data_IF_836704746215
#
_entry.id   IF_836704746215
#
_cell.length_a   1.000
_cell.length_b   1.000
_cell.length_c   1.000
_cell.angle_alpha   90.00
_cell.angle_beta   90.00
_cell.angle_gamma   90.00
#
_symmetry.space_group_name_H-M   'P 1'
#
loop_
_entity.id
_entity.type
_entity.pdbx_description
1 polymer ?
#
# COMPACT_ATOMS: atom_id res chain seq x y z
N UNK A 1 -10.35 -18.64 -8.88
CA UNK A 1 -11.64 -18.97 -8.40
C UNK A 1 -12.05 -19.02 -10.28
N UNK A 2 -12.96 -20.57 -10.00
CA UNK A 2 -14.14 -20.97 -11.51
C UNK A 2 -15.70 -20.53 -10.91
N UNK A 3 -15.75 -20.23 -11.89
CA UNK A 3 -17.45 -19.45 -11.72
C UNK A 3 -18.08 -20.46 -12.19
N UNK A 4 -18.74 -21.62 -11.58
CA UNK A 4 -19.59 -22.87 -12.26
C UNK A 4 -20.83 -22.43 -11.93
N UNK A 5 -20.99 -21.39 -13.18
CA UNK A 5 -22.55 -21.22 -13.80
C UNK A 5 -22.88 -21.80 -15.24
N UNK A 6 -23.64 -22.76 -15.13
CA UNK A 6 -23.97 -23.15 -16.30
C UNK A 6 -25.04 -22.03 -16.98
N UNK A 7 -25.07 -21.63 -18.54
CA UNK A 7 -25.70 -20.14 -18.95
C UNK A 7 -26.98 -20.96 -19.35
N UNK A 8 -27.48 -21.84 -19.63
CA UNK A 8 -28.63 -23.04 -20.23
C UNK A 8 -29.10 -22.65 -18.75
N UNK A 9 -28.50 -22.60 -17.93
CA UNK A 9 -29.90 -22.45 -16.24
C UNK A 9 -30.62 -21.24 -16.72
N UNK A 10 -30.39 -20.06 -17.48
CA UNK A 10 -30.63 -18.73 -17.25
C UNK A 10 -31.69 -18.57 -18.66
N UNK A 11 -32.56 -17.57 -18.12
CA UNK A 11 -33.78 -17.49 -19.59
C UNK A 11 -33.13 -15.90 -20.29
N UNK A 12 -32.23 -15.75 -19.17
CA UNK A 12 -31.46 -14.20 -20.30
C UNK A 12 -29.98 -14.05 -19.98
N UNK A 13 -29.69 -13.54 -21.06
CA UNK A 13 -28.01 -13.32 -21.40
C UNK A 13 -27.42 -11.87 -19.98
N UNK A 14 -28.44 -11.31 -19.37
CA UNK A 14 -28.94 -10.37 -18.47
C UNK A 14 -28.89 -11.19 -17.23
N UNK A 15 -29.70 -12.19 -17.33
CA UNK A 15 -29.68 -12.59 -15.32
C UNK A 15 -28.47 -13.67 -15.37
N UNK A 16 -27.93 -14.33 -16.42
CA UNK A 16 -26.30 -14.89 -16.65
C UNK A 16 -25.88 -13.98 -15.85
N UNK A 17 -25.46 -12.96 -16.46
CA UNK A 17 -24.44 -11.95 -16.18
C UNK A 17 -24.86 -11.55 -14.89
N UNK A 18 -25.71 -11.19 -14.44
CA UNK A 18 -26.14 -10.49 -13.10
C UNK A 18 -25.44 -11.67 -11.91
N UNK A 19 -26.05 -12.69 -12.63
CA UNK A 19 -25.79 -14.30 -11.28
C UNK A 19 -23.95 -14.31 -11.11
N UNK A 20 -23.59 -14.04 -12.38
CA UNK A 20 -22.16 -13.90 -12.42
C UNK A 20 -21.28 -13.35 -12.00
N UNK A 21 -21.79 -11.83 -11.94
CA UNK A 21 -21.02 -10.79 -11.32
C UNK A 21 -21.57 -11.14 -9.49
N UNK A 22 -23.10 -11.19 -9.43
CA UNK A 22 -22.94 -12.08 -7.77
C UNK A 22 -22.65 -12.89 -7.20
N UNK A 23 -21.77 -13.52 -7.77
CA UNK A 23 -20.99 -15.11 -7.61
C UNK A 23 -19.92 -14.56 -7.54
N UNK A 24 -19.22 -13.45 -7.88
CA UNK A 24 -17.76 -12.93 -8.15
C UNK A 24 -17.66 -12.08 -6.76
N UNK A 25 -18.70 -11.31 -6.95
CA UNK A 25 -18.81 -10.57 -5.50
C UNK A 25 -18.46 -11.54 -4.34
N UNK A 26 -19.27 -12.61 -4.39
CA UNK A 26 -19.58 -13.09 -2.75
C UNK A 26 -18.33 -14.11 -2.35
N UNK A 27 -17.84 -13.83 -3.40
CA UNK A 27 -16.89 -14.93 -3.61
C UNK A 27 -15.38 -14.43 -3.11
N UNK A 28 -15.32 -13.34 -4.03
CA UNK A 28 -14.71 -12.29 -3.05
C UNK A 28 -14.49 -11.74 -1.64
N UNK A 29 -15.91 -11.06 -1.63
CA UNK A 29 -16.15 -10.91 0.15
C UNK A 29 -15.69 -12.19 0.83
N UNK A 30 -16.33 -13.52 0.96
CA UNK A 30 -15.66 -14.74 1.01
C UNK A 30 -13.76 -14.54 1.34
N UNK A 31 -13.52 -14.39 0.54
CA UNK A 31 -11.93 -14.42 0.44
C UNK A 31 -11.52 -13.14 1.34
N UNK A 32 -12.28 -12.10 1.14
CA UNK A 32 -11.89 -10.60 2.44
C UNK A 32 -12.26 -11.34 3.90
N UNK A 33 -13.49 -12.19 3.96
CA UNK A 33 -13.86 -12.09 5.21
C UNK A 33 -12.60 -13.31 5.61
N UNK A 34 -12.29 -14.03 5.23
CA UNK A 34 -11.40 -15.21 5.18
C UNK A 34 -9.56 -14.66 5.71
N UNK A 35 -9.37 -14.07 4.81
CA UNK A 35 -7.59 -13.28 4.59
C UNK A 35 -7.76 -12.01 6.03
N UNK A 36 -9.37 -11.52 6.10
CA UNK A 36 -8.85 -10.60 7.18
C UNK A 36 -9.95 -10.90 8.57
N UNK A 37 -10.08 -12.01 8.86
CA UNK A 37 -10.83 -12.87 10.09
C UNK A 37 -9.34 -12.96 10.72
N UNK A 38 -8.92 -13.54 9.74
CA UNK A 38 -7.41 -14.14 10.79
C UNK A 38 -6.32 -13.36 10.92
N UNK A 39 -6.13 -11.85 10.54
CA UNK A 39 -5.45 -10.71 10.22
C UNK A 39 -5.98 -10.16 11.82
N UNK A 40 -7.47 -10.03 11.85
CA UNK A 40 -8.06 -8.94 12.49
C UNK A 40 -7.82 -9.79 13.87
N UNK A 41 -8.04 -10.92 13.91
CA UNK A 41 -7.83 -12.08 15.25
C UNK A 41 -6.65 -11.87 15.81
N UNK A 42 -5.72 -12.01 14.71
CA UNK A 42 -3.88 -11.34 15.23
C UNK A 42 -3.51 -10.31 15.93
N UNK A 43 -4.10 -9.35 15.48
CA UNK A 43 -4.45 -7.68 15.72
C UNK A 43 -5.44 -7.67 16.59
N UNK A 44 -5.93 -8.17 17.16
CA UNK A 44 -7.37 -8.13 18.39
C UNK A 44 -6.08 -8.94 19.51
N UNK A 45 -5.64 -10.05 19.33
CA UNK A 45 -4.64 -10.64 20.29
C UNK A 45 -3.48 -9.77 20.52
N UNK A 46 -2.59 -9.14 19.55
CA UNK A 46 -1.50 -8.41 19.96
C UNK A 46 -2.32 -7.49 20.68
N UNK A 47 -2.91 -6.53 20.55
CA UNK A 47 -3.83 -5.13 20.99
C UNK A 47 -4.09 -5.67 22.72
N UNK A 48 -4.85 -6.62 22.72
CA UNK A 48 -5.11 -7.34 24.44
C UNK A 48 -3.76 -7.50 24.94
N UNK A 49 -2.84 -8.01 24.35
CA UNK A 49 -1.66 -8.23 25.01
C UNK A 49 -0.60 -7.14 25.96
N UNK A 50 -1.33 -5.75 25.18
CA UNK A 50 -0.10 -4.33 24.84
C UNK A 50 -0.79 -3.83 26.44
N UNK A 51 0.05 -3.46 27.44
CA UNK A 51 0.01 -2.14 28.25
C UNK A 51 -0.89 -0.92 27.98
N UNK A 52 -1.87 -0.70 28.72
CA UNK A 52 -2.13 0.92 28.37
C UNK A 52 -1.39 2.00 27.81
N UNK A 53 -0.02 2.22 28.21
CA UNK A 53 0.95 2.93 28.05
C UNK A 53 1.28 2.62 26.44
N UNK A 54 1.77 1.17 26.46
CA UNK A 54 2.41 0.78 25.07
C UNK A 54 1.24 0.89 23.94
N UNK A 55 0.05 0.74 24.18
CA UNK A 55 -0.87 0.70 23.47
C UNK A 55 -1.62 2.39 23.39
N UNK A 56 -1.20 3.27 24.12
CA UNK A 56 -1.24 4.64 23.85
C UNK A 56 -0.03 5.11 23.25
N UNK A 57 1.22 4.84 23.02
CA UNK A 57 2.30 4.80 22.74
C UNK A 57 2.28 4.44 20.73
N UNK A 58 1.96 3.55 20.77
CA UNK A 58 1.57 3.26 18.97
C UNK A 58 0.81 4.13 18.16
N UNK A 59 -0.81 4.21 19.37
CA UNK A 59 -1.64 5.31 18.50
C UNK A 59 -1.56 6.56 18.47
N UNK A 60 -0.47 6.73 19.22
CA UNK A 60 0.35 7.90 18.60
C UNK A 60 1.15 8.32 17.83
N UNK A 61 2.06 7.23 18.10
CA UNK A 61 3.00 6.79 16.28
C UNK A 61 1.89 6.82 15.11
N UNK A 62 0.65 6.18 15.23
CA UNK A 62 -0.12 6.09 14.11
C UNK A 62 -0.55 7.30 14.18
N UNK A 63 -1.27 7.56 14.79
CA UNK A 63 -1.83 9.13 14.63
C UNK A 63 -1.15 10.34 13.98
N UNK A 64 0.03 10.55 14.58
CA UNK A 64 1.11 11.40 14.60
C UNK A 64 2.00 11.12 13.16
N UNK A 65 2.05 9.94 12.84
CA UNK A 65 2.37 9.84 11.04
C UNK A 65 1.96 10.51 10.33
N UNK A 66 1.83 11.53 9.74
CA UNK A 66 1.98 12.50 8.86
C UNK A 66 1.92 11.01 7.55
N UNK A 67 0.83 11.17 6.45
CA UNK A 67 1.13 10.13 5.09
C UNK A 67 2.56 11.14 4.69
N UNK A 68 3.94 10.88 5.18
CA UNK A 68 5.04 11.31 4.30
C UNK A 68 4.25 10.54 3.24
N UNK A 69 3.80 11.13 2.27
CA UNK A 69 3.70 10.51 0.66
C UNK A 69 5.12 10.51 0.13
N UNK A 70 5.72 9.18 0.06
CA UNK A 70 6.56 8.72 -0.69
C UNK A 70 7.24 9.91 -1.92
N UNK A 71 7.86 10.53 -2.00
CA UNK A 71 8.18 11.39 -3.59
C UNK A 71 8.41 10.35 -4.40
N UNK A 72 7.18 10.84 -5.24
CA UNK A 72 7.19 10.07 -6.78
C UNK A 72 8.75 10.43 -7.42
N UNK A 73 9.99 9.70 -7.13
CA UNK A 73 10.71 9.97 -7.58
C UNK A 73 10.79 9.92 -9.46
N UNK A 74 10.32 10.43 -9.89
CA UNK A 74 10.62 10.66 -11.83
C UNK A 74 11.81 10.90 -12.42
N UNK A 75 12.29 10.19 -13.44
CA UNK A 75 13.10 10.16 -13.92
C UNK A 75 14.05 11.39 -14.40
N UNK A 76 13.47 12.85 -14.60
CA UNK A 76 13.93 14.06 -14.83
C UNK A 76 14.67 14.30 -13.29
N UNK A 77 14.03 13.95 -11.90
CA UNK A 77 14.32 13.87 -10.91
C UNK A 77 15.70 13.27 -10.62
N UNK A 78 15.72 11.73 -11.24
CA UNK A 78 16.82 11.23 -11.19
C UNK A 78 18.24 11.45 -12.03
N UNK A 79 17.77 12.44 -13.08
CA UNK A 79 18.99 12.89 -13.99
C UNK A 79 19.30 14.51 -13.24
N UNK A 80 18.32 15.03 -12.48
CA UNK A 80 19.01 16.35 -11.60
C UNK A 80 20.06 15.87 -10.76
N UNK A 81 19.74 14.79 -9.73
CA UNK A 81 20.23 14.13 -8.53
C UNK A 81 21.63 13.79 -9.05
N UNK A 82 21.52 13.17 -10.42
CA UNK A 82 22.90 12.95 -10.84
C UNK A 82 23.70 13.98 -11.29
N UNK A 83 23.04 15.02 -11.63
CA UNK A 83 24.01 15.81 -12.37
C UNK A 83 24.33 17.22 -11.07
N UNK A 84 23.88 17.20 -9.97
CA UNK A 84 23.71 17.81 -9.12
C UNK A 84 25.54 17.33 -7.92
N UNK A 85 25.16 16.17 -8.48
CA UNK A 85 25.96 15.29 -7.52
C UNK A 85 27.76 15.33 -8.40
N UNK A 86 27.69 15.15 -9.77
CA UNK A 86 28.61 15.44 -10.26
C UNK A 86 29.37 16.71 -10.75
N UNK A 87 28.25 17.82 -10.01
CA UNK A 87 28.70 19.10 -9.91
C UNK A 87 29.19 19.42 -8.53
N UNK A 88 29.76 18.46 -7.38
CA UNK A 88 30.34 18.52 -6.45
C UNK A 88 29.13 18.53 -5.55
N UNK A 89 27.86 18.90 -5.80
CA UNK A 89 27.25 18.90 -4.45
C UNK A 89 26.95 17.57 -3.41
N UNK A 90 26.85 17.98 -1.81
CA UNK A 90 26.84 17.03 -0.66
C UNK A 90 25.36 16.23 -0.79
N UNK A 91 25.48 15.16 -0.95
CA UNK A 91 23.99 14.38 -0.20
C UNK A 91 22.64 15.51 0.28
N UNK A 92 23.29 16.05 1.37
CA UNK A 92 21.93 16.87 1.89
C UNK A 92 21.77 18.08 1.59
N UNK A 93 22.65 18.47 0.57
CA UNK A 93 22.40 19.53 -0.50
C UNK A 93 20.99 19.45 -1.28
N UNK A 94 21.51 18.22 -2.47
CA UNK A 94 20.93 18.14 -3.14
C UNK A 94 19.30 17.15 -2.74
N UNK A 95 19.11 16.67 -1.11
CA UNK A 95 18.13 16.41 -0.77
C UNK A 95 16.95 17.63 -0.25
N UNK A 96 17.92 18.61 -0.02
CA UNK A 96 16.77 19.99 0.39
C UNK A 96 16.60 20.40 -1.02
N UNK A 97 17.47 20.70 -1.80
CA UNK A 97 17.39 21.14 -3.48
C UNK A 97 16.25 20.17 -4.29
N UNK A 98 15.79 19.23 -3.99
CA UNK A 98 15.06 18.32 -4.62
C UNK A 98 14.02 17.93 -3.77
N UNK A 99 13.66 18.19 -2.60
CA UNK A 99 12.48 17.78 -2.02
C UNK A 99 12.58 16.53 -1.50
N UNK A 100 13.54 15.46 -1.58
CA UNK A 100 13.42 14.25 -2.00
C UNK A 100 14.36 13.88 -0.35
N UNK A 101 14.34 12.49 0.06
CA UNK A 101 14.61 12.09 1.54
C UNK A 101 16.31 12.13 1.16
N UNK A 102 17.33 12.14 1.83
CA UNK A 102 18.76 11.81 2.35
C UNK A 102 19.01 10.37 1.35
N UNK A 103 18.20 9.24 1.95
CA UNK A 103 18.28 7.92 1.69
C UNK A 103 18.22 8.03 0.19
N UNK A 104 17.27 8.67 -0.65
CA UNK A 104 16.96 8.48 -1.80
C UNK A 104 17.60 9.31 -2.82
N UNK A 105 18.22 10.20 -2.28
CA UNK A 105 19.11 10.75 -3.41
C UNK A 105 20.67 9.96 -3.15
N UNK A 106 20.99 8.90 -1.95
CA UNK A 106 22.18 8.18 -1.55
C UNK A 106 21.94 7.14 -2.79
N UNK A 107 20.47 6.28 -2.89
CA UNK A 107 20.86 5.21 -3.52
C UNK A 107 20.56 6.11 -5.04
N UNK A 108 20.20 6.75 -5.70
CA UNK A 108 20.35 7.73 -6.91
C UNK A 108 21.50 7.98 -7.28
N UNK A 109 21.93 8.46 -6.70
CA UNK A 109 23.96 8.95 -6.74
C UNK A 109 24.69 8.04 -6.26
N UNK A 110 24.45 6.48 -6.06
CA UNK A 110 25.38 5.50 -5.99
C UNK A 110 26.03 4.72 -7.33
N UNK A 111 24.81 4.70 -8.00
CA UNK A 111 25.13 3.89 -9.51
C UNK A 111 25.18 4.87 -10.57
#
# INVERSE_FOLDING_TARGET
>A
MKIDLNPSDFNSKEQFVRAVLERARNAAHQTWDEEFSDRSKSIEKEVAALSKNELTRRLVKLLSRSNRARAIINESTRVKAKNLRKKGLNVKEIAVELGISIPSVYNITKG
#
